data_IF_926527514193
#
_entry.id   IF_926527514193
#
_cell.length_a   1.000
_cell.length_b   1.000
_cell.length_c   1.000
_cell.angle_alpha   90.00
_cell.angle_beta   90.00
_cell.angle_gamma   90.00
#
_symmetry.space_group_name_H-M   'P 1'
#
loop_
_entity.id
_entity.type
_entity.pdbx_description
1 polymer ?
#
# COMPACT_ATOMS: atom_id res chain seq x y z
N UNK A 1 35.05 28.38 2.62
CA UNK A 1 33.65 28.34 3.22
C UNK A 1 32.42 29.06 2.22
N UNK A 2 32.84 30.06 1.85
CA UNK A 2 32.15 30.71 0.85
C UNK A 2 31.70 29.81 -0.34
N UNK A 3 32.85 28.89 -1.02
CA UNK A 3 32.54 28.31 -2.09
C UNK A 3 31.15 27.32 -2.02
N UNK A 4 30.76 26.69 -1.32
CA UNK A 4 29.59 25.57 -0.45
C UNK A 4 28.13 26.18 -0.72
N UNK A 5 28.26 27.74 -0.09
CA UNK A 5 27.38 28.57 -0.23
C UNK A 5 26.96 29.33 -2.04
N UNK A 6 27.42 29.77 -2.20
CA UNK A 6 27.23 30.08 -3.49
C UNK A 6 26.92 28.54 -4.36
N UNK A 7 27.91 27.16 -4.53
CA UNK A 7 27.13 26.18 -5.33
C UNK A 7 26.06 25.86 -5.27
N UNK A 8 25.33 25.97 -3.82
CA UNK A 8 24.13 25.47 -3.24
C UNK A 8 22.95 26.31 -3.97
N UNK A 9 23.22 27.98 -3.75
CA UNK A 9 22.54 28.82 -4.54
C UNK A 9 22.47 28.37 -6.07
N UNK A 10 23.11 27.93 -6.51
CA UNK A 10 23.44 27.86 -8.17
C UNK A 10 22.71 26.28 -8.46
N UNK A 11 22.28 25.73 -7.70
CA UNK A 11 21.77 24.24 -7.62
C UNK A 11 20.73 24.58 -7.45
N UNK A 12 20.35 25.21 -6.83
CA UNK A 12 18.49 25.96 -6.72
C UNK A 12 18.35 26.35 -7.62
N UNK A 13 19.43 27.15 -7.96
CA UNK A 13 18.70 28.56 -9.29
C UNK A 13 18.39 27.31 -10.47
N UNK A 14 19.31 26.65 -10.82
CA UNK A 14 19.27 25.58 -11.68
C UNK A 14 18.15 24.52 -11.37
N UNK A 15 17.85 24.11 -10.44
CA UNK A 15 17.32 22.90 -10.12
C UNK A 15 15.30 23.91 -10.20
N UNK A 16 15.36 24.88 -10.03
CA UNK A 16 14.17 25.99 -9.66
C UNK A 16 13.30 26.18 -11.48
N UNK A 17 14.87 26.77 -12.50
CA UNK A 17 14.65 27.23 -13.39
C UNK A 17 14.72 25.88 -14.82
N UNK A 18 15.34 25.50 -14.48
CA UNK A 18 15.92 24.55 -15.78
C UNK A 18 15.39 23.03 -15.72
N UNK A 19 14.18 22.88 -14.59
CA UNK A 19 13.35 21.59 -14.48
C UNK A 19 12.14 21.88 -14.45
N UNK A 20 11.46 21.76 -15.82
CA UNK A 20 9.66 21.54 -15.32
C UNK A 20 8.97 20.60 -15.11
N UNK A 21 9.59 21.20 -13.22
CA UNK A 21 8.50 21.10 -12.25
C UNK A 21 7.24 20.68 -12.55
N UNK A 22 6.29 19.05 -12.61
CA UNK A 22 4.97 19.45 -12.89
C UNK A 22 3.70 20.07 -11.92
N UNK A 23 2.93 20.67 -12.44
CA UNK A 23 2.46 21.92 -11.71
C UNK A 23 1.62 21.48 -10.22
N UNK A 24 1.28 21.76 -9.49
CA UNK A 24 0.73 21.83 -8.14
C UNK A 24 -0.28 20.79 -8.30
N UNK A 25 -1.35 21.02 -9.61
CA UNK A 25 -2.40 20.21 -10.18
C UNK A 25 -2.44 18.59 -10.23
N UNK A 26 -1.03 18.81 -11.29
CA UNK A 26 -0.54 17.45 -11.24
C UNK A 26 -0.19 16.51 -10.84
N UNK A 27 0.53 17.33 -9.80
CA UNK A 27 1.20 16.25 -8.55
C UNK A 27 0.27 15.50 -7.64
N UNK A 28 -0.79 16.84 -7.12
CA UNK A 28 -2.07 16.08 -6.43
C UNK A 28 -3.20 15.09 -7.20
N UNK A 29 -3.18 15.50 -8.59
CA UNK A 29 -4.03 14.70 -9.38
C UNK A 29 -3.48 13.14 -8.83
N UNK A 30 -1.78 12.88 -9.01
CA UNK A 30 -1.11 11.87 -9.31
C UNK A 30 -1.02 10.89 -7.66
N UNK A 31 -0.89 12.03 -6.58
CA UNK A 31 -1.35 11.13 -5.61
C UNK A 31 -2.53 10.80 -5.15
N UNK A 32 -3.71 11.65 -5.90
CA UNK A 32 -5.08 10.54 -5.67
C UNK A 32 -5.35 9.33 -6.10
N UNK A 33 -5.05 9.26 -7.64
CA UNK A 33 -4.66 7.82 -8.29
C UNK A 33 -4.02 7.29 -7.60
N UNK A 34 -2.93 7.16 -6.72
CA UNK A 34 -2.07 6.00 -6.24
C UNK A 34 -2.76 6.17 -4.37
N UNK A 35 -3.31 7.23 -4.09
CA UNK A 35 -4.40 6.79 -2.85
C UNK A 35 -5.74 5.79 -2.72
N UNK A 36 -6.34 6.35 -4.63
CA UNK A 36 -7.59 4.98 -4.44
C UNK A 36 -7.05 4.09 -4.94
N UNK A 37 -5.84 4.03 -5.51
CA UNK A 37 -5.18 2.30 -5.79
C UNK A 37 -4.80 1.92 -4.14
N UNK A 38 -3.89 2.56 -3.66
CA UNK A 38 -3.54 1.53 -2.56
C UNK A 38 -4.83 1.21 -1.34
N UNK A 39 -6.10 2.12 -1.60
CA UNK A 39 -6.98 1.44 -0.85
C UNK A 39 -8.06 -0.02 -1.63
N UNK A 40 -8.04 0.00 -2.94
CA UNK A 40 -8.25 -1.05 -3.69
C UNK A 40 -7.10 -2.23 -3.59
N UNK A 41 -6.09 -1.77 -3.47
CA UNK A 41 -5.19 -3.28 -3.32
C UNK A 41 -5.14 -3.44 -1.74
N UNK A 42 -5.19 -2.52 -0.51
CA UNK A 42 -5.40 -3.08 0.62
C UNK A 42 -6.87 -4.03 0.51
N UNK A 43 -8.13 -3.65 -0.17
CA UNK A 43 -8.74 -4.44 0.11
C UNK A 43 -8.79 -6.36 -1.05
N UNK A 44 -8.07 -6.11 -2.25
CA UNK A 44 -7.65 -7.33 -2.91
C UNK A 44 -6.99 -8.02 -1.55
N UNK A 45 -5.84 -7.67 -0.80
CA UNK A 45 -5.23 -8.24 0.14
C UNK A 45 -6.08 -8.75 1.18
N UNK A 46 -6.54 -8.00 2.30
CA UNK A 46 -8.18 -8.37 2.85
C UNK A 46 -8.79 -9.52 2.51
N UNK A 47 -9.56 -9.53 1.25
CA UNK A 47 -9.81 -10.62 0.63
C UNK A 47 -9.11 -11.86 0.23
N UNK A 48 -7.82 -11.89 -0.11
CA UNK A 48 -7.30 -12.85 -0.06
C UNK A 48 -6.54 -13.51 1.75
N UNK A 49 -6.28 -12.51 2.48
CA UNK A 49 -6.15 -13.03 3.96
C UNK A 49 -7.54 -14.08 4.35
N UNK A 50 -8.62 -13.49 4.45
CA UNK A 50 -9.90 -13.65 4.49
C UNK A 50 -10.26 -14.95 3.67
N UNK A 51 -9.45 -15.43 2.89
CA UNK A 51 -9.46 -16.91 2.02
C UNK A 51 -8.58 -17.38 2.17
N UNK A 52 -7.42 -17.56 2.45
CA UNK A 52 -6.33 -17.97 3.10
C UNK A 52 -6.09 -18.24 4.42
N UNK A 53 -6.28 -17.35 5.44
CA UNK A 53 -6.01 -16.69 6.71
C UNK A 53 -7.31 -17.94 7.79
N UNK A 54 -6.44 -18.83 8.50
CA UNK A 54 -6.90 -19.56 9.57
C UNK A 54 -7.22 -18.22 10.96
N UNK A 55 -9.28 -18.06 10.16
CA UNK A 55 -9.23 -17.12 11.97
C UNK A 55 -9.46 -18.16 13.01
N UNK A 56 -8.42 -17.57 13.75
CA UNK A 56 -8.80 -18.54 15.22
C UNK A 56 -10.36 -18.49 15.67
N UNK A 57 -11.42 -19.45 15.15
CA UNK A 57 -12.78 -19.11 15.51
C UNK A 57 -12.65 -19.47 17.55
N UNK A 58 -12.52 -17.84 18.14
CA UNK A 58 -12.74 -18.04 19.54
C UNK A 58 -14.05 -18.96 19.10
N UNK A 59 -14.61 -19.67 20.22
CA UNK A 59 -14.95 -20.73 20.15
C UNK A 59 -16.99 -20.84 21.10
N UNK A 60 -17.38 -19.23 20.64
CA UNK A 60 -18.54 -18.83 21.11
C UNK A 60 -19.39 -17.70 20.29
N UNK A 61 -19.48 -18.06 19.17
CA UNK A 61 -20.07 -17.19 18.13
C UNK A 61 -20.56 -17.92 16.94
N UNK A 62 -21.38 -18.84 17.13
CA UNK A 62 -22.38 -19.89 16.30
C UNK A 62 -23.42 -18.88 14.98
N UNK A 63 -21.82 -18.36 14.07
CA UNK A 63 -23.01 -18.33 12.89
C UNK A 63 -22.24 -18.55 11.04
N UNK A 64 -20.81 -18.35 11.07
CA UNK A 64 -20.33 -18.95 10.07
C UNK A 64 -18.50 -18.05 9.87
N UNK A 65 -18.26 -19.68 10.21
CA UNK A 65 -16.63 -19.97 10.80
C UNK A 65 -16.08 -20.53 9.09
N UNK A 66 -15.42 -19.67 8.48
CA UNK A 66 -15.03 -20.35 7.36
C UNK A 66 -13.44 -20.16 7.63
N UNK A 67 -13.34 -21.54 7.93
CA UNK A 67 -11.95 -22.59 7.91
C UNK A 67 -10.70 -22.13 7.68
N UNK A 68 -11.05 -20.76 6.07
CA UNK A 68 -10.03 -20.94 5.23
C UNK A 68 -9.71 -22.16 4.23
N UNK A 69 -9.32 -22.01 2.93
CA UNK A 69 -8.47 -22.97 2.37
C UNK A 69 -7.47 -24.13 3.18
N UNK A 70 -6.37 -23.32 3.68
CA UNK A 70 -5.65 -24.29 4.58
C UNK A 70 -6.55 -25.38 5.63
N UNK A 71 -7.59 -24.90 6.23
CA UNK A 71 -8.48 -25.83 7.29
C UNK A 71 -8.84 -27.06 6.74
N UNK A 72 -9.31 -26.68 5.20
CA UNK A 72 -10.06 -27.77 4.66
C UNK A 72 -8.84 -28.51 4.59
N UNK A 73 -7.50 -28.45 3.93
CA UNK A 73 -6.28 -29.60 3.51
C UNK A 73 -5.85 -30.06 4.79
N UNK A 74 -5.70 -29.40 6.03
CA UNK A 74 -5.55 -29.99 7.07
C UNK A 74 -6.58 -31.26 7.65
N UNK A 75 -8.13 -30.31 7.34
CA UNK A 75 -8.78 -31.52 7.51
C UNK A 75 -8.78 -33.04 6.58
N UNK A 76 -8.60 -32.32 5.24
CA UNK A 76 -8.29 -33.70 4.31
C UNK A 76 -7.15 -34.69 4.89
N UNK A 77 -6.17 -34.26 5.34
CA UNK A 77 -4.85 -34.84 5.58
C UNK A 77 -4.79 -35.50 6.72
N UNK A 78 -5.55 -34.88 7.84
CA UNK A 78 -5.04 -35.12 9.24
C UNK A 78 -6.77 -36.52 8.94
N UNK A 79 -7.32 -37.05 8.22
CA UNK A 79 -8.48 -38.27 8.35
C UNK A 79 -7.82 -39.09 7.10
#
# INVERSE_FOLDING_TARGET
MAGIKNYIEEIVHELSNKVSWPSWQDLQTSSIIVLVTSIILAFIIWVMDYVFGIWPAADSAQSFSWRGILGFIYHFINN
#
